data_IF_766468596136
#
_entry.id   IF_766468596136
#
_cell.length_a   1.000
_cell.length_b   1.000
_cell.length_c   1.000
_cell.angle_alpha   90.00
_cell.angle_beta   90.00
_cell.angle_gamma   90.00
#
_symmetry.space_group_name_H-M   'P 1'
#
loop_
_entity.id
_entity.type
_entity.pdbx_description
1 polymer ?
#
# COMPACT_ATOMS: atom_id res chain seq x y z
N UNK A 1 3.29 13.85 18.19
CA UNK A 1 3.31 12.26 18.53
C UNK A 1 4.35 12.04 17.50
N UNK A 2 5.71 11.88 16.85
CA UNK A 2 6.60 11.01 16.47
C UNK A 2 7.81 11.12 17.34
N UNK A 3 8.16 10.24 17.87
CA UNK A 3 9.75 9.48 18.50
C UNK A 3 10.16 8.72 17.94
N UNK A 4 9.96 8.52 16.55
CA UNK A 4 10.06 7.50 15.45
C UNK A 4 9.88 7.81 14.12
N UNK A 5 10.84 7.33 13.28
CA UNK A 5 10.55 7.90 12.02
C UNK A 5 9.70 7.02 11.24
N UNK A 6 8.86 7.90 10.18
CA UNK A 6 7.56 6.82 9.54
C UNK A 6 7.93 5.65 8.72
N UNK A 7 8.89 5.43 9.09
CA UNK A 7 9.23 4.04 8.19
C UNK A 7 8.59 2.60 8.79
N UNK A 8 7.88 2.73 8.98
CA UNK A 8 6.76 1.54 9.17
C UNK A 8 5.97 1.11 7.79
N UNK A 9 5.89 -0.47 7.77
CA UNK A 9 4.84 -0.73 6.41
C UNK A 9 3.89 -2.20 7.16
N UNK A 10 2.94 -2.26 6.67
CA UNK A 10 2.23 -3.80 7.00
C UNK A 10 2.99 -4.85 6.15
N UNK A 11 3.02 -5.86 6.94
CA UNK A 11 3.31 -7.16 6.44
C UNK A 11 2.43 -8.42 7.07
N UNK A 12 2.41 -10.14 6.34
CA UNK A 12 1.24 -10.66 6.84
C UNK A 12 0.30 -10.42 6.26
N UNK A 13 0.32 -9.91 4.68
CA UNK A 13 -1.01 -9.73 4.57
C UNK A 13 -1.49 -11.07 3.45
N UNK A 14 -2.54 -12.18 4.02
CA UNK A 14 -2.19 -13.59 4.00
C UNK A 14 -3.63 -14.21 3.71
N UNK A 15 -4.29 -12.98 4.19
CA UNK A 15 -6.03 -13.61 3.75
C UNK A 15 -6.71 -12.57 3.12
N UNK A 16 -7.55 -13.48 2.11
CA UNK A 16 -8.43 -12.43 0.94
C UNK A 16 -9.62 -11.84 2.28
N UNK A 17 -9.75 -11.79 3.49
CA UNK A 17 -10.46 -11.31 4.21
C UNK A 17 -9.91 -10.22 5.13
N UNK A 18 -8.17 -9.87 4.78
CA UNK A 18 -7.84 -8.90 5.97
C UNK A 18 -8.29 -7.55 4.86
N UNK A 19 -8.17 -6.58 5.93
CA UNK A 19 -8.03 -5.10 5.07
C UNK A 19 -7.15 -4.55 5.65
N UNK A 20 -7.22 -2.99 4.88
CA UNK A 20 -5.96 -1.86 5.33
C UNK A 20 -7.02 -0.78 5.34
N UNK A 21 -7.54 -0.04 6.30
CA UNK A 21 -8.54 0.91 5.92
C UNK A 21 -8.02 2.39 7.10
N UNK A 22 -8.03 3.71 6.12
CA UNK A 22 -8.18 4.61 6.75
C UNK A 22 -9.48 5.37 6.68
N UNK A 23 -9.89 6.54 7.62
CA UNK A 23 -10.82 7.38 7.62
C UNK A 23 -10.13 8.36 7.23
N UNK A 24 -10.53 9.03 5.80
CA UNK A 24 -10.22 10.18 4.99
C UNK A 24 -11.30 10.85 4.99
N UNK A 25 -10.39 12.11 4.48
CA UNK A 25 -11.50 13.72 3.74
C UNK A 25 -11.04 13.44 2.73
N UNK A 26 -11.51 13.60 1.77
CA UNK A 26 -11.02 13.70 0.11
C UNK A 26 -11.55 15.42 -0.14
N UNK A 27 -10.73 16.41 0.19
CA UNK A 27 -11.16 18.07 0.45
C UNK A 27 -11.66 18.08 -1.46
N UNK A 28 -11.26 17.65 -2.32
CA UNK A 28 -11.88 18.17 -3.63
C UNK A 28 -12.12 17.35 -4.51
N UNK A 29 -13.73 17.27 -5.24
CA UNK A 29 -14.10 16.41 -6.15
C UNK A 29 -13.09 16.04 -7.19
N UNK A 30 -12.47 15.06 -7.79
CA UNK A 30 -11.94 15.10 -8.95
C UNK A 30 -11.33 13.13 -9.08
N UNK A 31 -10.32 12.93 -10.34
CA UNK A 31 -10.05 11.76 -10.78
C UNK A 31 -8.65 12.02 -10.10
N UNK A 32 -8.48 10.93 -9.36
CA UNK A 32 -7.35 10.98 -8.72
C UNK A 32 -6.09 9.47 -9.51
N UNK A 33 -5.11 9.37 -9.48
CA UNK A 33 -4.05 8.31 -10.11
C UNK A 33 -3.53 7.74 -8.62
N UNK A 34 -3.53 6.61 -8.63
CA UNK A 34 -3.41 5.68 -7.33
C UNK A 34 -2.62 4.71 -7.61
N UNK A 35 -1.58 5.17 -6.72
CA UNK A 35 -0.22 4.20 -6.33
C UNK A 35 -0.35 3.24 -5.29
N UNK A 36 -0.05 2.08 -4.97
CA UNK A 36 0.54 1.33 -4.19
C UNK A 36 2.00 0.81 -3.95
N UNK A 37 2.72 1.75 -2.87
CA UNK A 37 4.33 1.32 -2.34
C UNK A 37 4.12 0.24 -1.80
N UNK A 38 5.07 -0.73 -2.72
CA UNK A 38 5.02 -2.40 -1.88
C UNK A 38 6.55 -2.89 -2.06
N UNK A 39 6.90 -4.08 -1.74
CA UNK A 39 7.42 -5.11 -1.59
C UNK A 39 6.77 -6.37 -1.99
N UNK A 40 7.41 -7.49 -2.53
CA UNK A 40 6.60 -8.40 -3.16
C UNK A 40 7.95 -9.34 -3.83
N UNK A 41 8.25 -10.63 -3.23
CA UNK A 41 9.15 -11.36 -3.41
C UNK A 41 8.75 -12.18 -4.84
N UNK A 42 9.34 -13.06 -5.56
CA UNK A 42 9.08 -13.53 -7.05
C UNK A 42 7.61 -14.94 -6.76
N UNK A 43 7.98 -15.61 -6.05
CA UNK A 43 7.08 -16.72 -5.52
C UNK A 43 5.40 -15.91 -5.51
N UNK A 44 5.39 -14.90 -4.98
CA UNK A 44 4.35 -14.11 -4.78
C UNK A 44 3.72 -13.25 -5.21
N UNK A 45 4.23 -13.08 -6.97
CA UNK A 45 3.74 -12.28 -7.80
C UNK A 45 2.42 -12.94 -8.46
N UNK A 46 1.17 -12.03 -8.48
CA UNK A 46 0.09 -12.26 -9.24
C UNK A 46 -1.03 -11.80 -8.41
N UNK A 47 -1.32 -11.49 -6.89
CA UNK A 47 -2.19 -11.20 -6.21
C UNK A 47 -2.64 -9.78 -6.98
N UNK A 48 -4.10 -9.94 -6.74
CA UNK A 48 -5.20 -8.47 -7.29
C UNK A 48 -5.78 -8.11 -5.55
N UNK A 49 -5.41 -6.95 -6.00
CA UNK A 49 -5.75 -5.93 -4.71
C UNK A 49 -6.33 -4.76 -5.48
N UNK A 50 -7.77 -4.31 -5.02
CA UNK A 50 -8.61 -3.05 -4.89
C UNK A 50 -8.74 -2.01 -3.62
N UNK A 51 -8.70 -1.03 -4.58
CA UNK A 51 -8.69 0.02 -3.02
C UNK A 51 -10.15 0.96 -3.37
N UNK A 52 -10.81 1.20 -2.38
CA UNK A 52 -12.12 1.79 -2.49
C UNK A 52 -12.55 2.49 -1.50
N UNK A 53 -13.60 3.53 -1.89
CA UNK A 53 -14.15 4.73 -1.15
C UNK A 53 -15.22 5.21 -1.56
N UNK A 54 -16.11 4.98 -0.43
CA UNK A 54 -17.73 5.53 -0.93
C UNK A 54 -18.65 4.74 -2.50
N UNK A 55 -18.17 3.51 -2.52
CA UNK A 55 -19.03 2.65 -3.27
C UNK A 55 -18.16 2.96 -4.80
N UNK A 56 -16.77 3.67 -4.69
CA UNK A 56 -15.93 4.02 -6.09
C UNK A 56 -14.46 2.49 -5.98
N UNK A 57 -14.27 2.69 -6.83
CA UNK A 57 -13.12 1.11 -6.77
C UNK A 57 -12.08 1.47 -7.95
N UNK A 58 -11.04 1.14 -7.53
CA UNK A 58 -9.78 0.90 -8.41
C UNK A 58 -9.24 -0.75 -8.23
N UNK A 59 -8.74 -1.57 -9.23
CA UNK A 59 -8.01 -2.45 -8.90
C UNK A 59 -7.30 -2.75 -9.58
N UNK A 60 -5.86 -3.31 -9.50
CA UNK A 60 -4.79 -3.70 -10.40
C UNK A 60 -3.99 -4.87 -9.79
N UNK A 61 -2.98 -5.70 -10.39
CA UNK A 61 -2.27 -6.51 -9.77
C UNK A 61 -1.18 -6.43 -9.92
N UNK A 62 -0.38 -6.84 -8.59
CA UNK A 62 1.16 -7.07 -8.30
C UNK A 62 1.90 -8.18 -9.41
N UNK A 63 2.36 -7.33 -10.61
CA UNK A 63 2.79 -7.72 -11.36
C UNK A 63 4.04 -8.15 -11.90
N UNK A 64 5.19 -7.58 -10.67
CA UNK A 64 6.54 -7.22 -10.73
C UNK A 64 6.90 -8.07 -9.35
N UNK A 65 7.92 -8.55 -9.03
CA UNK A 65 8.96 -8.80 -8.04
C UNK A 65 9.67 -7.33 -7.55
N UNK A 66 9.40 -7.18 -6.19
CA UNK A 66 10.30 -6.12 -5.80
C UNK A 66 10.85 -6.79 -4.02
N UNK A 67 11.91 -7.12 -4.08
CA UNK A 67 12.36 -7.85 -2.85
C UNK A 67 13.96 -7.53 -2.67
N UNK A 68 13.64 -5.92 -2.16
CA UNK A 68 14.72 -5.82 -1.94
C UNK A 68 15.48 -5.91 -0.12
N UNK A 69 17.00 -6.42 -0.17
CA UNK A 69 16.50 -6.66 1.85
C UNK A 69 16.74 -5.30 2.69
N UNK A 70 16.44 -5.72 3.80
CA UNK A 70 16.53 -4.59 4.63
C UNK A 70 17.27 -3.82 4.84
N UNK A 71 17.27 -3.01 5.39
CA UNK A 71 18.44 -1.84 5.37
C UNK A 71 18.45 -1.07 6.74
N UNK A 72 19.91 -0.97 7.51
CA UNK A 72 19.95 -0.36 8.85
C UNK A 72 20.73 -1.19 9.69
N UNK A 73 20.63 -2.11 9.55
CA UNK A 73 20.99 -3.11 10.86
C UNK A 73 22.58 -2.94 11.04
N UNK A 74 23.29 -2.60 10.16
CA UNK A 74 24.67 -2.39 9.68
C UNK A 74 24.98 -1.27 10.63
N UNK A 75 24.30 0.06 10.63
CA UNK A 75 24.61 1.39 11.11
C UNK A 75 24.46 0.94 12.60
N UNK A 76 24.18 0.01 12.55
CA UNK A 76 23.32 -0.15 14.44
C UNK A 76 24.42 -0.01 15.55
N UNK A 77 24.74 1.03 16.13
CA UNK A 77 25.67 0.88 17.56
C UNK A 77 24.87 0.08 18.93
N UNK A 78 23.72 0.01 18.83
CA UNK A 78 22.82 -0.60 19.80
C UNK A 78 21.84 -1.49 19.04
N UNK A 79 21.40 -2.51 19.59
CA UNK A 79 19.67 -3.26 18.84
C UNK A 79 18.67 -2.19 18.75
N UNK A 80 18.35 -2.14 17.71
CA UNK A 80 16.98 -0.92 17.23
C UNK A 80 15.68 -1.45 17.72
N UNK A 81 14.84 -0.45 18.34
CA UNK A 81 13.54 -1.48 18.36
C UNK A 81 12.49 -1.28 17.45
N UNK A 82 13.05 0.16 16.62
CA UNK A 82 12.34 0.48 15.37
C UNK A 82 12.73 -0.50 13.79
N UNK A 83 11.28 -0.56 13.04
CA UNK A 83 11.70 -1.52 12.01
C UNK A 83 12.62 -0.54 11.02
N UNK A 84 13.35 -1.81 10.10
CA UNK A 84 14.62 -1.79 9.02
C UNK A 84 13.54 -1.14 8.54
N UNK A 85 14.08 -0.78 7.14
CA UNK A 85 13.42 0.06 5.83
C UNK A 85 14.05 -1.13 4.38
N UNK A 86 13.24 -0.70 3.54
CA UNK A 86 12.84 -1.43 1.83
C UNK A 86 12.79 -0.71 1.41
N UNK A 87 13.44 -0.34 -0.11
CA UNK A 87 13.16 -0.09 -1.12
C UNK A 87 11.79 -0.28 -1.86
N UNK A 88 11.03 0.21 -1.41
CA UNK A 88 9.46 -0.09 -2.39
C UNK A 88 9.14 0.86 -3.32
N UNK A 89 8.41 -0.03 -4.30
CA UNK A 89 8.14 0.54 -5.43
C UNK A 89 7.02 1.22 -5.49
N UNK A 90 6.12 1.74 -6.45
CA UNK A 90 5.05 2.19 -6.80
C UNK A 90 4.49 1.09 -7.66
N UNK A 91 3.38 0.76 -7.07
CA UNK A 91 2.12 0.06 -8.31
C UNK A 91 1.40 0.79 -8.57
N UNK A 92 1.21 1.09 -9.49
CA UNK A 92 0.13 1.82 -10.54
C UNK A 92 -1.37 0.63 -10.23
N UNK A 93 -2.35 1.37 -9.64
CA UNK A 93 -3.67 0.91 -9.68
C UNK A 93 -4.89 1.21 -10.80
N UNK A 94 -4.09 2.56 -11.35
CA UNK A 94 -4.82 3.11 -12.48
C UNK A 94 -5.63 4.61 -12.00
N UNK A 95 -6.48 4.70 -12.12
CA UNK A 95 -7.54 6.17 -11.78
C UNK A 95 -8.76 5.76 -11.32
N UNK A 96 -9.60 6.75 -10.09
CA UNK A 96 -10.49 6.69 -9.58
C UNK A 96 -10.93 7.63 -9.10
N UNK A 97 -12.45 7.54 -9.31
CA UNK A 97 -12.97 9.50 -9.41
C UNK A 97 -13.45 9.26 -8.07
N UNK A 98 -13.14 10.38 -7.17
CA UNK A 98 -13.49 10.57 -5.61
C UNK A 98 -14.37 11.87 -5.70
N UNK A 99 -15.54 11.82 -4.95
CA UNK A 99 -16.31 12.91 -4.09
C UNK A 99 -15.60 13.91 -2.74
N UNK A 100 -15.81 14.77 -2.89
CA UNK A 100 -15.52 15.39 -1.93
C UNK A 100 -16.21 15.08 -0.73
N UNK A 101 -15.75 14.76 0.76
CA UNK A 101 -16.38 14.06 1.87
C UNK A 101 -15.49 13.11 2.79
N UNK A 102 -16.25 12.89 3.68
CA UNK A 102 -15.56 11.57 4.30
C UNK A 102 -15.74 10.22 3.77
N UNK A 103 -14.70 9.29 4.43
CA UNK A 103 -15.63 7.66 4.21
C UNK A 103 -14.09 7.29 4.93
N UNK A 104 -14.47 5.64 4.57
CA UNK A 104 -13.37 4.61 4.39
C UNK A 104 -12.48 4.94 3.34
N UNK A 105 -11.23 4.73 3.31
CA UNK A 105 -10.47 4.53 2.20
C UNK A 105 -10.03 2.53 2.19
N UNK A 106 -10.62 1.75 1.77
CA UNK A 106 -10.40 0.42 2.41
C UNK A 106 -9.32 -0.38 1.38
N UNK A 107 -8.44 -0.42 1.92
CA UNK A 107 -7.21 -1.39 0.48
C UNK A 107 -7.37 -3.10 0.77
N UNK A 108 -7.83 -3.77 0.18
CA UNK A 108 -8.28 -5.09 0.20
C UNK A 108 -7.39 -6.48 -0.88
N UNK A 109 -7.51 -7.49 -0.42
CA UNK A 109 -6.97 -8.86 -1.65
C UNK A 109 -8.44 -9.38 -2.06
N UNK A 110 -8.40 -9.38 -3.59
CA UNK A 110 -9.65 -9.81 -4.09
C UNK A 110 -8.86 -11.16 -4.79
N UNK A 111 -7.49 -12.02 -5.18
CA UNK A 111 -7.11 -13.10 -5.08
C UNK A 111 -5.66 -13.08 -4.95
N UNK A 112 -5.10 -14.19 -4.11
CA UNK A 112 -3.54 -14.47 -3.70
C UNK A 112 -3.07 -16.12 -4.25
N UNK A 113 -2.57 -15.50 -4.92
CA UNK A 113 -2.17 -16.79 -5.70
C UNK A 113 -1.40 -17.46 -5.34
N UNK A 114 -0.23 -16.75 -4.32
CA UNK A 114 0.99 -17.34 -3.36
C UNK A 114 0.71 -17.03 -1.82
N UNK A 115 1.70 -16.80 -1.20
CA UNK A 115 1.44 -16.96 0.41
C UNK A 115 1.24 -15.68 0.80
N UNK A 116 1.33 -14.82 0.11
CA UNK A 116 0.71 -13.33 0.70
C UNK A 116 0.85 -12.29 -0.61
N UNK A 117 0.19 -11.22 -0.09
CA UNK A 117 -0.43 -9.92 -1.07
C UNK A 117 1.05 -9.58 -1.25
N UNK A 118 1.48 -8.97 -0.21
CA UNK A 118 2.65 -7.66 -0.59
C UNK A 118 3.08 -7.49 1.10
N UNK A 119 4.29 -6.60 0.86
CA UNK A 119 4.40 -6.01 2.38
C UNK A 119 4.14 -4.67 1.66
N UNK A 120 3.02 -3.70 2.70
CA UNK A 120 2.53 -2.42 2.40
C UNK A 120 2.89 -1.51 2.87
N UNK A 121 3.63 -0.36 2.54
CA UNK A 121 4.21 0.90 3.07
C UNK A 121 3.16 2.15 3.13
N UNK A 122 2.52 2.66 1.32
CA UNK A 122 1.76 3.63 1.94
C UNK A 122 0.41 3.77 0.77
N UNK A 123 -0.22 4.18 0.32
CA UNK A 123 -0.88 4.50 -0.43
C UNK A 123 -0.65 5.93 -0.97
N UNK A 124 -0.36 6.25 -2.19
CA UNK A 124 -0.85 8.10 -3.00
C UNK A 124 -1.91 7.72 -3.75
N UNK A 125 -2.15 8.96 -3.78
CA UNK A 125 -3.40 9.93 -4.31
C UNK A 125 -3.06 11.15 -4.81
N UNK A 126 -2.76 10.92 -6.29
CA UNK A 126 -2.72 12.15 -6.90
C UNK A 126 -3.53 12.65 -7.93
N UNK A 127 -4.13 13.84 -7.46
CA UNK A 127 -5.21 14.45 -8.74
C UNK A 127 -4.77 14.72 -9.99
N UNK A 128 -5.39 14.44 -10.66
CA UNK A 128 -4.89 14.74 -11.99
C UNK A 128 -5.92 14.91 -13.08
N UNK A 129 -7.15 15.93 -12.61
CA UNK A 129 -8.20 16.71 -13.22
C UNK A 129 -7.49 18.08 -12.35
N UNK A 130 -7.56 19.23 -13.41
CA UNK A 130 -7.43 20.82 -12.80
C UNK A 130 -8.25 21.11 -12.43
#
# INVERSE_FOLDING_TARGET
SNRHANCTYFRNWTSSEDSISWNVEVAASGTYEVEVYYTCPQQDVGSTIELSLNGQRVSGKVSAANDPPEKGAAEDRVVRVEGYVKDFKPLQLGRIRLEEGTGFLTLRALEIPGDQVMEMRLVMLTRVDD
#
